data_IF_460407114340
#
_entry.id   IF_460407114340
#
_cell.length_a   1.000
_cell.length_b   1.000
_cell.length_c   1.000
_cell.angle_alpha   90.00
_cell.angle_beta   90.00
_cell.angle_gamma   90.00
#
_symmetry.space_group_name_H-M   'P 1'
#
loop_
_entity.id
_entity.type
_entity.pdbx_description
1 polymer ?
#
# COMPACT_ATOMS: atom_id res chain seq x y z
N UNK A 1 18.40 -13.89 -0.85
CA UNK A 1 19.08 -12.93 -0.85
C UNK A 1 19.23 -12.42 0.65
N UNK A 2 20.86 -12.15 1.10
CA UNK A 2 20.73 -11.89 2.44
C UNK A 2 20.47 -10.76 3.02
N UNK A 3 19.77 -10.40 4.10
CA UNK A 3 18.92 -8.76 4.15
C UNK A 3 20.22 -7.84 4.33
N UNK A 4 21.52 -8.39 4.97
CA UNK A 4 22.46 -7.30 4.57
C UNK A 4 22.95 -6.97 2.95
N UNK A 5 23.07 -7.57 1.75
CA UNK A 5 22.77 -7.40 0.82
C UNK A 5 21.74 -6.21 -0.03
N UNK A 6 20.80 -6.64 0.63
CA UNK A 6 19.40 -6.04 0.37
C UNK A 6 20.31 -4.32 0.71
N UNK A 7 20.44 -4.35 2.17
CA UNK A 7 20.71 -2.95 3.18
C UNK A 7 21.97 -2.45 2.11
N UNK A 8 23.02 -3.05 1.72
CA UNK A 8 24.18 -2.38 1.16
C UNK A 8 23.71 -1.67 -0.32
N UNK A 9 22.57 -2.66 -1.32
CA UNK A 9 21.85 -1.99 -2.39
C UNK A 9 21.00 -0.92 -1.78
N UNK A 10 20.49 -0.71 -0.95
CA UNK A 10 19.81 0.57 -0.67
C UNK A 10 20.16 1.71 -0.37
N UNK A 11 21.14 1.36 0.60
CA UNK A 11 22.20 2.20 0.94
C UNK A 11 22.80 3.36 -0.47
N UNK A 12 23.42 1.87 -1.39
CA UNK A 12 23.61 2.62 -2.54
C UNK A 12 22.89 3.37 -3.55
N UNK A 13 21.36 3.10 -3.20
CA UNK A 13 20.04 3.91 -4.14
C UNK A 13 19.96 5.23 -3.00
N UNK A 14 20.57 5.09 -2.32
CA UNK A 14 19.86 6.27 -1.03
C UNK A 14 21.40 7.64 -1.28
N UNK A 15 21.92 6.99 -1.87
CA UNK A 15 23.33 7.85 -1.56
C UNK A 15 23.58 8.72 -2.96
N UNK A 16 22.66 7.86 -4.26
CA UNK A 16 22.35 8.20 -5.37
C UNK A 16 21.47 9.68 -5.55
N UNK A 17 21.93 11.10 -5.94
CA UNK A 17 20.55 11.78 -6.48
C UNK A 17 20.46 12.03 -8.22
N UNK A 18 20.71 11.34 -8.81
CA UNK A 18 20.39 11.27 -10.03
C UNK A 18 19.37 10.16 -10.54
N UNK A 19 18.15 10.48 -10.98
CA UNK A 19 16.94 9.69 -11.36
C UNK A 19 17.72 8.64 -11.98
N UNK A 20 17.68 9.00 -12.95
CA UNK A 20 18.41 7.62 -13.84
C UNK A 20 19.29 6.40 -13.25
N UNK A 21 19.99 7.03 -12.71
CA UNK A 21 21.03 6.62 -11.79
C UNK A 21 20.89 5.38 -10.43
N UNK A 22 19.60 6.43 -10.21
CA UNK A 22 18.54 5.48 -9.04
C UNK A 22 18.06 4.54 -9.64
N UNK A 23 17.06 4.36 -10.50
CA UNK A 23 16.17 3.57 -11.54
C UNK A 23 16.93 2.22 -11.89
N UNK A 24 18.19 2.60 -12.39
CA UNK A 24 19.10 1.49 -12.88
C UNK A 24 19.95 0.83 -11.83
N UNK A 25 20.29 1.61 -10.55
CA UNK A 25 20.35 0.76 -9.72
C UNK A 25 19.30 -0.16 -9.25
N UNK A 26 18.38 0.18 -8.84
CA UNK A 26 17.00 -0.67 -8.67
C UNK A 26 16.50 -1.16 -9.65
N UNK A 27 16.83 -1.59 -10.57
CA UNK A 27 16.54 -2.61 -12.07
C UNK A 27 17.63 -3.43 -11.77
N UNK A 28 18.90 -3.50 -11.22
CA UNK A 28 20.24 -4.24 -11.24
C UNK A 28 19.77 -5.29 -10.17
N UNK A 29 19.15 -4.81 -8.73
CA UNK A 29 18.53 -4.90 -7.64
C UNK A 29 17.21 -5.74 -7.85
N UNK A 30 16.63 -5.82 -8.78
CA UNK A 30 15.43 -6.68 -9.30
C UNK A 30 15.81 -7.71 -10.01
N UNK A 31 16.53 -7.58 -10.97
CA UNK A 31 17.50 -8.78 -11.38
C UNK A 31 18.24 -9.53 -10.54
N UNK A 32 18.81 -9.38 -9.64
CA UNK A 32 20.03 -10.06 -8.86
C UNK A 32 18.64 -10.50 -7.73
N UNK A 33 17.65 -10.22 -7.51
CA UNK A 33 16.48 -10.71 -6.39
C UNK A 33 16.36 -12.27 -6.40
N UNK A 34 16.03 -12.57 -7.45
CA UNK A 34 15.60 -14.29 -7.82
C UNK A 34 14.55 -14.30 -7.35
N UNK A 35 14.09 -15.26 -6.49
CA UNK A 35 12.79 -15.14 -5.55
C UNK A 35 11.98 -14.49 -4.71
N UNK A 36 13.41 -13.84 -4.11
CA UNK A 36 13.20 -12.78 -3.46
C UNK A 36 12.15 -11.09 -3.84
N UNK A 37 12.30 -11.04 -5.33
CA UNK A 37 11.93 -10.28 -5.96
C UNK A 37 10.47 -9.14 -5.49
N UNK A 38 9.79 -10.18 -5.42
CA UNK A 38 8.10 -9.73 -5.24
C UNK A 38 8.18 -8.65 -3.58
N UNK A 39 9.36 -9.36 -2.86
CA UNK A 39 9.84 -8.90 -1.06
C UNK A 39 10.55 -7.58 -1.61
N UNK A 40 11.54 -7.51 -2.14
CA UNK A 40 12.49 -6.79 -2.55
C UNK A 40 11.32 -5.63 -2.94
N UNK A 41 10.88 -5.18 -4.15
CA UNK A 41 10.26 -4.45 -4.56
C UNK A 41 9.31 -3.86 -3.59
N UNK A 42 8.50 -4.58 -2.69
CA UNK A 42 7.53 -3.63 -1.81
C UNK A 42 8.45 -3.27 -0.62
N UNK A 43 9.43 -3.75 -0.36
CA UNK A 43 10.60 -3.11 0.80
C UNK A 43 11.24 -1.55 0.72
N UNK A 44 11.84 -1.60 -0.61
CA UNK A 44 12.20 -0.17 -1.24
C UNK A 44 11.10 1.03 -1.22
N UNK A 45 9.66 0.31 -1.42
CA UNK A 45 8.62 1.55 -1.11
C UNK A 45 8.36 1.53 -0.09
N UNK A 46 8.68 0.64 1.39
CA UNK A 46 8.74 0.79 3.10
C UNK A 46 7.27 -0.27 2.82
N UNK A 47 6.65 -0.94 2.55
CA UNK A 47 5.47 -1.81 2.26
C UNK A 47 5.89 -3.65 2.26
N UNK A 48 5.47 -3.89 3.47
CA UNK A 48 5.51 -5.48 3.91
C UNK A 48 4.44 -6.13 3.07
N UNK A 49 3.38 -5.50 2.54
CA UNK A 49 1.83 -6.13 1.92
C UNK A 49 1.77 -5.14 0.34
N UNK A 50 0.96 -5.62 -0.52
CA UNK A 50 0.54 -4.90 -1.50
C UNK A 50 -0.12 -3.58 -1.09
N UNK A 51 -0.25 -2.99 -1.92
CA UNK A 51 -0.97 -1.16 -1.64
C UNK A 51 -2.17 -1.30 -1.52
N UNK A 52 -2.69 -2.21 -2.16
CA UNK A 52 -4.31 -2.61 -2.29
C UNK A 52 -4.79 -3.08 -0.15
N UNK A 53 -3.78 -3.64 0.00
CA UNK A 53 -3.65 -4.80 1.64
C UNK A 53 -3.73 -3.44 2.44
N UNK A 54 -4.79 -3.21 3.55
CA UNK A 54 -4.94 -2.30 4.70
C UNK A 54 -4.17 -2.95 5.93
N UNK A 55 -3.48 -4.06 5.70
CA UNK A 55 -2.52 -4.39 7.15
C UNK A 55 -1.79 -3.53 6.84
N UNK A 56 -1.49 -3.28 8.51
CA UNK A 56 -0.12 -2.98 8.83
C UNK A 56 0.14 -3.31 9.97
N UNK A 57 1.65 -3.05 10.31
CA UNK A 57 2.18 -3.92 11.23
C UNK A 57 1.94 -3.52 12.55
N UNK A 58 1.21 -2.49 13.14
CA UNK A 58 0.79 -2.11 14.41
C UNK A 58 2.03 -1.60 15.35
N UNK A 59 3.14 -1.06 14.96
CA UNK A 59 4.27 -0.82 15.44
C UNK A 59 3.98 0.36 15.65
N UNK A 60 3.85 1.32 16.87
CA UNK A 60 4.31 2.46 16.77
C UNK A 60 6.08 2.88 17.89
N UNK A 61 6.13 3.99 17.09
CA UNK A 61 7.83 4.56 18.03
C UNK A 61 7.92 3.76 19.26
N UNK A 62 7.51 3.97 20.12
CA UNK A 62 7.38 3.69 21.54
C UNK A 62 7.96 1.80 21.52
N UNK A 63 7.28 0.81 21.14
CA UNK A 63 7.55 -0.09 20.70
C UNK A 63 8.76 -0.75 19.96
N UNK A 64 9.33 0.32 19.11
CA UNK A 64 10.52 0.03 18.29
C UNK A 64 11.44 0.68 18.87
N UNK A 65 11.29 1.57 19.94
CA UNK A 65 12.13 2.01 20.95
C UNK A 65 12.42 1.37 21.92
N UNK A 66 11.45 0.47 22.78
CA UNK A 66 11.73 -0.85 23.55
C UNK A 66 12.52 -1.87 22.86
N UNK A 67 12.35 -2.39 21.60
CA UNK A 67 12.97 -3.56 20.73
C UNK A 67 14.38 -3.12 20.79
N UNK A 68 14.52 -1.64 19.91
CA UNK A 68 15.63 -1.80 19.76
C UNK A 68 16.68 -1.33 21.48
N UNK A 69 16.55 -0.69 22.44
CA UNK A 69 17.00 -0.49 23.32
C UNK A 69 17.25 -2.10 24.39
N UNK A 70 16.28 -2.80 24.06
CA UNK A 70 16.22 -4.35 24.27
C UNK A 70 17.80 -4.82 23.72
N UNK A 71 17.39 -4.92 22.53
CA UNK A 71 18.39 -5.01 21.37
C UNK A 71 20.04 -4.95 21.84
N UNK A 72 20.50 -3.48 22.41
CA UNK A 72 21.32 -2.86 22.53
C UNK A 72 22.12 -2.82 24.15
N UNK A 73 21.00 -4.12 24.90
CA UNK A 73 21.52 -4.38 26.06
C UNK A 73 21.01 -3.73 27.14
N UNK A 74 21.72 -4.21 28.59
CA UNK A 74 20.93 -3.89 29.65
C UNK A 74 21.51 -2.41 29.99
N UNK A 75 22.78 -1.37 29.27
CA UNK A 75 22.82 0.00 29.71
C UNK A 75 21.81 0.75 28.37
N UNK A 76 21.50 0.17 27.53
CA UNK A 76 20.40 0.97 27.08
C UNK A 76 18.86 1.12 27.54
N UNK A 77 18.49 2.36 27.44
CA UNK A 77 16.55 2.45 27.40
C UNK A 77 15.90 2.98 26.43
N UNK A 78 14.79 2.33 26.38
CA UNK A 78 13.68 3.11 25.39
C UNK A 78 13.80 4.79 25.65
N UNK A 79 13.95 5.47 26.79
CA UNK A 79 14.13 6.84 26.30
C UNK A 79 15.38 6.95 26.35
N UNK A 80 16.40 6.61 26.38
CA UNK A 80 17.75 6.76 25.59
C UNK A 80 17.75 6.30 24.25
N UNK A 81 16.77 5.81 23.49
CA UNK A 81 16.81 5.53 21.99
C UNK A 81 15.56 6.82 21.79
N UNK A 82 14.66 7.59 22.58
CA UNK A 82 14.05 8.47 22.05
C UNK A 82 14.71 9.92 22.56
N UNK A 83 15.44 10.37 23.43
CA UNK A 83 16.35 11.01 22.99
C UNK A 83 16.97 11.14 21.80
N UNK A 84 18.04 10.18 21.80
CA UNK A 84 18.82 10.11 20.65
C UNK A 84 17.88 10.20 19.28
N UNK A 85 17.15 9.39 18.97
CA UNK A 85 15.96 10.27 17.77
C UNK A 85 15.63 11.71 17.91
N UNK A 86 15.55 12.19 19.22
CA UNK A 86 15.25 13.64 19.22
C UNK A 86 16.78 14.35 18.50
N UNK A 87 17.93 14.31 18.42
CA UNK A 87 18.94 14.68 18.07
C UNK A 87 19.13 14.25 16.72
N UNK A 88 19.15 12.91 16.22
CA UNK A 88 19.23 12.29 15.03
C UNK A 88 18.31 12.85 13.57
N UNK A 89 16.92 13.14 14.08
CA UNK A 89 15.77 13.03 13.71
C UNK A 89 15.57 11.96 12.95
N UNK A 90 15.93 10.57 13.03
CA UNK A 90 15.70 9.85 11.83
C UNK A 90 15.75 8.19 12.85
N UNK A 91 15.04 7.57 12.96
CA UNK A 91 15.31 5.94 13.74
C UNK A 91 15.95 5.37 13.54
N UNK A 92 16.35 5.07 11.98
CA UNK A 92 17.30 3.84 11.12
C UNK A 92 18.72 4.42 11.52
N UNK A 93 19.42 6.02 11.57
CA UNK A 93 20.15 6.35 12.04
C UNK A 93 20.55 6.17 13.83
N UNK A 94 19.46 6.15 14.33
CA UNK A 94 19.84 5.51 15.48
C UNK A 94 19.93 4.41 16.15
N UNK A 95 19.17 3.38 15.14
CA UNK A 95 19.71 1.97 15.39
C UNK A 95 21.08 1.69 14.27
N UNK A 96 21.25 2.42 13.66
CA UNK A 96 23.01 1.81 12.93
C UNK A 96 23.98 2.48 13.75
N UNK A 97 23.51 3.31 15.04
CA UNK A 97 24.58 3.46 15.82
C UNK A 97 24.40 2.66 17.01
N UNK A 98 23.54 2.11 17.38
CA UNK A 98 23.35 1.47 18.44
C UNK A 98 24.85 0.57 18.23
N UNK A 99 25.45 -0.45 19.14
CA UNK A 99 25.59 -1.71 19.54
C UNK A 99 25.14 -2.77 19.39
N UNK A 100 24.27 -3.19 18.29
CA UNK A 100 23.61 -4.69 18.59
C UNK A 100 24.08 -5.72 18.98
N UNK A 101 25.47 -5.50 18.71
CA UNK A 101 26.09 -7.03 19.12
C UNK A 101 25.89 -7.93 20.48
N UNK A 102 25.57 -6.52 21.62
CA UNK A 102 26.14 -6.56 22.79
C UNK A 102 25.52 -8.02 23.39
N UNK A 103 24.64 -9.52 23.00
CA UNK A 103 24.11 -10.37 23.07
C UNK A 103 24.70 -11.32 22.53
N UNK A 104 25.69 -11.34 21.52
CA UNK A 104 26.18 -12.19 21.18
C UNK A 104 27.07 -13.37 21.93
N UNK A 105 27.47 -12.30 23.13
CA UNK A 105 28.10 -13.20 24.22
C UNK A 105 28.39 -14.58 24.59
N UNK A 106 27.36 -14.86 24.08
CA UNK A 106 27.19 -16.29 24.51
C UNK A 106 27.51 -17.63 23.13
N UNK A 107 27.47 -16.51 22.14
CA UNK A 107 28.22 -17.43 20.52
C UNK A 107 29.10 -17.59 21.30
N UNK A 108 30.28 -16.62 21.79
CA UNK A 108 31.45 -17.42 22.13
C UNK A 108 31.72 -18.59 22.98
N UNK A 109 31.03 -19.00 23.52
CA UNK A 109 31.03 -19.93 23.83
C UNK A 109 30.81 -21.48 23.33
N UNK A 110 30.88 -21.66 21.97
CA UNK A 110 30.93 -22.59 21.38
C UNK A 110 29.37 -22.55 20.43
N UNK A 111 28.67 -22.18 20.67
CA UNK A 111 27.62 -22.24 19.94
C UNK A 111 28.17 -21.57 18.18
N UNK A 112 27.43 -22.22 17.04
CA UNK A 112 27.56 -22.11 15.76
C UNK A 112 27.35 -20.50 15.40
N UNK A 113 27.84 -19.83 14.30
CA UNK A 113 27.51 -18.42 14.30
C UNK A 113 26.42 -18.34 13.78
N UNK A 114 24.77 -17.20 14.10
CA UNK A 114 23.44 -17.80 13.98
C UNK A 114 23.63 -17.40 12.31
N UNK A 115 23.08 -18.26 11.25
CA UNK A 115 22.65 -17.91 10.40
C UNK A 115 22.07 -16.19 9.71
N UNK A 116 22.58 -16.11 8.79
CA UNK A 116 22.58 -14.59 8.20
C UNK A 116 21.23 -14.37 7.70
N UNK A 117 20.50 -13.24 8.38
CA UNK A 117 18.85 -12.31 8.18
C UNK A 117 18.81 -13.02 6.68
N UNK A 118 17.97 -13.22 6.42
CA UNK A 118 17.52 -13.61 4.48
C UNK A 118 16.06 -12.43 4.77
N UNK A 119 15.59 -12.00 3.52
CA UNK A 119 14.59 -11.10 2.72
C UNK A 119 13.51 -11.90 2.87
N UNK A 120 13.36 -13.16 2.92
CA UNK A 120 12.42 -14.05 2.90
C UNK A 120 11.82 -13.99 4.41
N UNK A 121 13.02 -14.24 5.42
CA UNK A 121 12.86 -14.25 6.40
C UNK A 121 12.16 -13.21 7.61
N UNK A 122 12.80 -12.08 6.89
CA UNK A 122 12.45 -10.59 7.45
C UNK A 122 10.63 -10.46 7.10
N UNK A 123 10.44 -10.63 5.59
CA UNK A 123 9.23 -10.08 5.48
C UNK A 123 8.32 -11.06 6.20
N UNK A 124 9.01 -12.60 6.71
CA UNK A 124 7.97 -13.31 7.35
C UNK A 124 7.52 -12.90 8.79
N UNK A 125 8.70 -12.42 9.55
CA UNK A 125 8.62 -11.81 10.54
C UNK A 125 7.69 -10.78 10.97
N UNK A 126 7.79 -9.85 9.90
CA UNK A 126 6.91 -8.24 9.65
C UNK A 126 6.03 -8.65 9.61
N UNK A 127 5.09 -10.14 8.51
CA UNK A 127 3.68 -10.49 8.75
C UNK A 127 3.31 -10.99 9.97
N UNK A 128 4.46 -11.79 10.51
CA UNK A 128 3.79 -12.49 11.85
C UNK A 128 3.55 -10.98 12.99
N UNK A 129 4.31 -9.97 12.87
CA UNK A 129 4.02 -8.85 13.71
C UNK A 129 2.74 -8.16 13.26
N UNK A 130 2.30 -8.36 12.07
CA UNK A 130 0.47 -7.66 11.41
C UNK A 130 -0.10 -8.81 11.97
N UNK A 131 -0.23 -9.87 12.18
CA UNK A 131 -0.83 -10.54 12.52
C UNK A 131 -1.05 -10.64 14.34
N UNK A 132 0.10 -10.13 15.24
CA UNK A 132 -0.08 -10.41 15.92
C UNK A 132 -1.27 -9.14 16.86
N UNK A 133 -2.14 -9.77 17.11
CA UNK A 133 -3.61 -9.55 17.95
C UNK A 133 -3.74 -9.69 19.36
N UNK A 134 -4.91 -9.10 20.00
CA UNK A 134 -4.88 -9.19 21.44
C UNK A 134 -4.26 -9.20 22.84
N UNK A 135 -4.19 -9.50 24.03
CA UNK A 135 -3.83 -9.90 24.86
C UNK A 135 -2.40 -10.44 25.05
N UNK A 136 -1.47 -9.83 25.15
CA UNK A 136 0.71 -10.55 25.27
C UNK A 136 0.93 -9.94 23.69
N UNK A 137 0.63 -9.09 22.89
CA UNK A 137 0.29 -8.74 21.38
C UNK A 137 2.10 -7.55 21.34
N UNK A 138 1.77 -7.14 22.55
CA UNK A 138 2.86 -6.23 22.43
C UNK A 138 4.11 -7.02 22.87
N UNK A 139 4.33 -7.56 24.06
CA UNK A 139 5.63 -8.18 24.24
C UNK A 139 5.81 -9.02 23.37
N UNK A 140 4.85 -9.76 22.70
CA UNK A 140 5.59 -10.79 21.14
C UNK A 140 6.05 -10.16 20.38
N UNK A 141 5.60 -8.55 19.74
CA UNK A 141 6.00 -7.74 19.02
C UNK A 141 7.10 -7.23 19.36
N UNK A 142 8.05 -7.48 20.42
CA UNK A 142 8.98 -6.57 21.40
C UNK A 142 9.93 -7.58 21.21
N UNK A 143 9.35 -9.57 21.48
CA UNK A 143 10.41 -10.36 21.16
C UNK A 143 11.00 -10.74 19.64
N UNK A 144 9.65 -10.10 18.46
CA UNK A 144 10.48 -10.73 16.99
C UNK A 144 11.12 -9.79 16.52
N UNK A 145 11.03 -8.46 17.06
CA UNK A 145 11.64 -7.32 16.81
C UNK A 145 12.97 -7.10 17.55
N UNK A 146 12.98 -7.55 18.63
CA UNK A 146 14.60 -7.96 19.12
C UNK A 146 15.44 -9.05 18.61
N UNK A 147 14.54 -10.17 17.88
CA UNK A 147 14.85 -10.95 17.43
C UNK A 147 15.50 -10.78 16.46
N UNK A 148 15.07 -9.56 15.12
CA UNK A 148 15.38 -9.50 14.06
C UNK A 148 17.19 -8.48 14.46
N UNK A 149 16.37 -7.20 15.04
CA UNK A 149 17.70 -6.63 15.67
C UNK A 149 19.12 -7.55 16.03
N UNK A 150 18.89 -8.24 17.23
CA UNK A 150 19.90 -9.11 17.45
C UNK A 150 21.25 -9.95 16.45
N UNK A 151 20.24 -9.88 15.15
CA UNK A 151 21.11 -10.47 14.22
C UNK A 151 21.60 -9.76 13.06
N UNK A 152 20.74 -8.15 12.94
CA UNK A 152 21.16 -7.59 12.32
C UNK A 152 22.44 -6.88 12.14
N UNK A 153 23.32 -6.53 11.23
CA UNK A 153 24.68 -5.79 11.60
C UNK A 153 24.21 -4.08 11.71
N UNK A 154 24.30 -2.95 11.46
CA UNK A 154 24.20 -1.72 11.70
C UNK A 154 23.54 -1.15 10.99
N UNK A 155 23.95 -1.58 9.28
CA UNK A 155 23.55 -0.70 8.01
C UNK A 155 21.81 -1.79 8.21
N UNK A 156 22.21 -2.98 8.20
CA UNK A 156 20.74 -3.68 8.48
C UNK A 156 19.84 -3.64 9.47
N UNK A 157 20.10 -3.22 10.54
CA UNK A 157 19.34 -2.57 11.57
C UNK A 157 18.39 -0.85 11.17
N UNK A 158 19.62 -0.16 10.48
CA UNK A 158 18.96 1.35 9.95
C UNK A 158 17.78 0.60 9.36
N UNK A 159 17.63 -0.08 8.01
CA UNK A 159 16.87 -0.26 7.58
C UNK A 159 15.69 -1.02 8.11
N UNK A 160 15.77 -2.06 8.61
CA UNK A 160 14.99 -2.75 9.75
C UNK A 160 14.36 -1.69 10.62
N UNK A 161 14.82 -0.86 10.97
CA UNK A 161 13.89 0.38 12.21
C UNK A 161 12.86 1.24 10.80
N UNK A 162 13.44 1.13 9.91
CA UNK A 162 12.85 2.34 9.15
C UNK A 162 11.74 1.37 8.65
N UNK A 163 11.53 0.00 7.63
CA UNK A 163 10.65 -0.53 7.69
C UNK A 163 9.50 -0.89 8.58
N UNK A 164 10.08 -1.30 10.07
CA UNK A 164 9.50 -1.12 10.65
C UNK A 164 8.25 -0.17 11.11
N UNK A 165 8.79 1.04 10.69
CA UNK A 165 7.97 2.18 11.04
C UNK A 165 7.36 2.98 9.86
N UNK A 166 7.55 2.46 8.76
CA UNK A 166 6.98 2.60 6.99
C UNK A 166 7.90 3.60 6.39
N UNK A 167 9.14 4.19 6.87
CA UNK A 167 9.71 5.46 6.70
C UNK A 167 10.89 5.04 5.98
N UNK A 168 10.96 4.02 4.53
CA UNK A 168 12.24 3.77 4.46
C UNK A 168 13.29 4.91 3.78
N UNK A 169 12.42 6.08 3.27
CA UNK A 169 13.67 7.16 3.14
C UNK A 169 14.61 6.55 2.36
N UNK A 170 14.84 5.61 1.49
CA UNK A 170 16.26 5.64 0.07
C UNK A 170 15.69 6.44 -0.80
N UNK A 171 14.67 7.51 -1.25
CA UNK A 171 14.51 8.53 -2.41
C UNK A 171 13.71 7.37 -3.42
N UNK A 172 13.32 6.20 -3.20
CA UNK A 172 12.76 5.62 -4.25
C UNK A 172 11.17 5.67 -3.99
N UNK A 173 10.19 6.01 -5.02
CA UNK A 173 9.03 6.44 -5.22
C UNK A 173 8.16 5.46 -6.20
N UNK A 174 6.94 4.95 -6.33
CA UNK A 174 6.26 4.28 -7.47
C UNK A 174 7.02 4.63 -8.48
N UNK A 175 7.17 6.14 -8.58
CA UNK A 175 7.66 5.83 -10.35
C UNK A 175 9.04 5.62 -10.80
N UNK A 176 9.31 5.71 -9.99
CA UNK A 176 10.70 4.85 -9.75
C UNK A 176 11.08 3.38 -9.66
N UNK A 177 10.08 2.55 -9.10
CA UNK A 177 10.16 1.02 -9.02
C UNK A 177 9.04 1.02 -10.38
N UNK A 178 8.42 1.67 -11.10
CA UNK A 178 7.54 1.42 -12.38
C UNK A 178 9.11 1.05 -13.50
N UNK A 179 9.81 2.21 -13.26
CA UNK A 179 10.82 2.29 -14.59
C UNK A 179 11.77 1.32 -14.61
N UNK A 180 11.97 1.24 -13.19
CA UNK A 180 13.06 0.15 -12.52
C UNK A 180 12.51 -1.63 -13.27
N UNK A 181 11.70 -1.82 -12.87
CA UNK A 181 10.57 -2.98 -13.38
C UNK A 181 10.85 -2.83 -15.25
N UNK A 182 10.41 -1.93 -15.77
CA UNK A 182 10.42 -1.79 -17.26
C UNK A 182 11.89 -2.12 -17.60
N UNK A 183 12.60 -1.41 -17.08
CA UNK A 183 14.45 -1.59 -17.39
C UNK A 183 15.37 -2.79 -17.16
N UNK A 184 14.81 -3.67 -15.72
CA UNK A 184 15.16 -4.86 -15.41
C UNK A 184 15.02 -5.95 -16.05
N UNK A 185 13.43 -5.83 -16.68
CA UNK A 185 12.71 -6.99 -17.48
C UNK A 185 12.78 -6.49 -19.15
N UNK A 186 13.12 -5.41 -19.80
CA UNK A 186 13.19 -5.34 -21.16
C UNK A 186 11.42 -5.25 -21.27
N UNK A 187 10.56 -4.44 -20.90
CA UNK A 187 9.36 -4.50 -20.70
C UNK A 187 9.03 -2.55 -20.93
N UNK A 188 8.03 -2.48 -21.87
CA UNK A 188 7.48 -0.92 -22.17
C UNK A 188 6.79 -0.63 -20.60
N UNK A 189 7.10 0.73 -20.52
CA UNK A 189 6.68 1.62 -18.83
C UNK A 189 5.57 1.02 -19.36
N UNK A 190 5.02 2.21 -20.81
CA UNK A 190 3.44 1.46 -20.22
C UNK A 190 2.53 0.57 -19.88
N UNK A 191 3.11 -0.33 -20.11
CA UNK A 191 2.76 -2.07 -19.94
C UNK A 191 2.62 -1.93 -18.48
N UNK A 192 4.07 -1.93 -17.67
CA UNK A 192 4.33 -1.50 -16.41
C UNK A 192 3.28 -0.64 -15.61
N UNK A 193 2.93 0.52 -16.29
CA UNK A 193 2.03 1.61 -15.35
C UNK A 193 0.63 0.56 -15.53
N UNK A 194 0.36 0.43 -16.75
CA UNK A 194 -1.08 -0.31 -16.22
C UNK A 194 -1.53 -1.61 -15.44
N UNK A 195 -0.57 -1.93 -15.81
CA UNK A 195 -0.51 -3.49 -14.48
C UNK A 195 -0.42 -2.91 -12.94
N UNK A 196 0.65 -2.07 -12.84
CA UNK A 196 0.43 -1.38 -11.76
C UNK A 196 -0.79 -0.79 -11.08
N UNK A 197 -1.22 -0.07 -12.09
CA UNK A 197 -3.13 0.56 -11.94
C UNK A 197 -4.04 -0.56 -12.12
N UNK A 198 -3.85 -2.07 -12.58
CA UNK A 198 -4.70 -2.49 -12.01
C UNK A 198 -4.08 -3.48 -10.80
N UNK A 199 -3.17 -3.95 -10.78
CA UNK A 199 -2.63 -4.86 -9.54
C UNK A 199 -2.47 -4.44 -8.04
N UNK A 200 -2.19 -2.99 -8.15
CA UNK A 200 -1.98 -2.32 -7.03
C UNK A 200 -0.47 -2.92 -6.04
N UNK A 201 0.24 -3.63 -6.51
CA UNK A 201 0.98 -4.92 -6.00
C UNK A 201 2.51 -4.54 -6.85
N UNK A 202 3.38 -3.95 -6.66
CA UNK A 202 4.89 -3.92 -7.34
C UNK A 202 5.16 -5.04 -7.63
N UNK A 203 5.21 -6.08 -6.64
CA UNK A 203 5.84 -7.49 -6.25
C UNK A 203 5.57 -8.24 -7.40
N UNK A 204 3.81 -8.44 -7.55
CA UNK A 204 3.31 -9.47 -8.51
C UNK A 204 3.51 -8.72 -9.82
N UNK A 205 3.76 -7.31 -9.82
CA UNK A 205 3.64 -6.68 -11.28
C UNK A 205 5.30 -7.48 -11.74
N UNK A 206 6.28 -6.97 -11.15
CA UNK A 206 7.79 -6.96 -11.22
C UNK A 206 8.30 -8.99 -11.82
N UNK A 207 7.41 -9.90 -10.80
CA UNK A 207 7.49 -11.21 -10.97
C UNK A 207 6.64 -11.52 -12.29
N UNK A 208 5.62 -10.74 -12.69
CA UNK A 208 4.18 -10.62 -14.21
C UNK A 208 5.71 -10.72 -15.39
N UNK A 209 6.51 -9.14 -14.98
CA UNK A 209 7.47 -8.67 -16.05
C UNK A 209 8.60 -9.43 -16.24
N UNK A 210 9.06 -10.11 -15.15
CA UNK A 210 10.40 -11.02 -15.68
C UNK A 210 9.25 -12.62 -16.22
N UNK A 211 8.77 -12.73 -15.52
CA UNK A 211 8.25 -14.34 -16.33
C UNK A 211 7.51 -14.99 -16.98
N UNK A 212 6.55 -13.75 -17.39
CA UNK A 212 6.06 -13.48 -18.58
C UNK A 212 5.80 -12.49 -19.64
N UNK A 213 6.74 -11.52 -18.86
CA UNK A 213 6.92 -10.51 -19.90
C UNK A 213 6.05 -9.42 -20.55
N UNK A 214 5.96 -8.96 -21.05
CA UNK A 214 4.69 -7.39 -22.33
C UNK A 214 3.59 -8.84 -22.12
N UNK A 215 3.34 -9.36 -22.50
CA UNK A 215 2.24 -10.47 -22.53
C UNK A 215 1.30 -10.51 -21.36
N UNK A 216 2.07 -11.15 -20.24
CA UNK A 216 1.94 -11.02 -18.65
C UNK A 216 1.45 -9.73 -18.27
N UNK A 217 2.41 -8.77 -18.60
CA UNK A 217 1.58 -7.57 -18.21
C UNK A 217 0.11 -6.75 -18.33
N UNK A 218 0.09 -7.08 -19.81
CA UNK A 218 -1.28 -7.15 -20.33
C UNK A 218 -2.47 -7.83 -20.51
N UNK A 219 -1.94 -8.70 -20.28
CA UNK A 219 -3.08 -10.01 -19.30
C UNK A 219 -3.47 -9.57 -17.56
N UNK A 220 -2.95 -8.37 -17.27
CA UNK A 220 -3.31 -8.22 -15.83
C UNK A 220 -5.21 -7.62 -15.84
N UNK A 221 -5.63 -8.00 -15.08
CA UNK A 221 -7.14 -7.97 -14.79
C UNK A 221 -7.68 -7.80 -13.73
N UNK A 222 -8.56 -7.05 -13.57
CA UNK A 222 -9.22 -6.08 -12.55
C UNK A 222 -9.60 -7.27 -11.67
N UNK A 223 -9.73 -7.35 -10.28
CA UNK A 223 -10.30 -8.52 -9.42
C UNK A 223 -10.95 -7.96 -8.58
N UNK A 224 -12.51 -8.50 -8.12
CA UNK A 224 -13.74 -7.78 -7.34
C UNK A 224 -12.87 -8.53 -5.97
N UNK A 225 -12.88 -6.84 -5.13
CA UNK A 225 -12.43 -7.48 -4.27
C UNK A 225 -10.95 -6.48 -3.62
N UNK A 226 -10.01 -5.98 -4.89
CA UNK A 226 -9.10 -5.68 -5.13
C UNK A 226 -8.99 -4.25 -5.76
N UNK A 227 -8.71 -3.22 -4.81
CA UNK A 227 -9.10 -1.90 -5.40
C UNK A 227 -8.07 -1.54 -6.15
N UNK A 228 -8.80 -0.78 -7.38
CA UNK A 228 -7.88 0.32 -8.19
C UNK A 228 -7.01 1.28 -8.07
N UNK A 229 -5.89 1.48 -8.76
CA UNK A 229 -5.32 2.96 -8.75
C UNK A 229 -6.32 3.91 -9.25
N UNK A 230 -6.54 5.37 -8.66
CA UNK A 230 -7.20 5.86 -9.63
C UNK A 230 -6.50 7.08 -10.72
N UNK A 231 -7.62 7.31 -11.63
CA UNK A 231 -6.25 7.51 -12.53
C UNK A 231 -7.01 9.40 -12.54
N UNK A 232 -5.12 10.00 -12.62
CA UNK A 232 -5.53 11.69 -11.91
C UNK A 232 -6.00 12.19 -13.31
N UNK A 233 -6.94 13.35 -12.90
CA UNK A 233 -7.03 14.30 -14.36
C UNK A 233 -6.33 15.32 -14.44
N UNK A 234 -6.21 15.36 -16.00
CA UNK A 234 -4.70 16.65 -16.13
C UNK A 234 -6.06 17.74 -15.86
N UNK A 235 -4.97 18.72 -14.84
CA UNK A 235 -5.66 20.18 -14.83
C UNK A 235 -5.76 21.17 -16.77
N UNK A 236 -6.98 22.04 -16.73
CA UNK A 236 -7.19 22.31 -17.87
C UNK A 236 -8.08 23.50 -17.68
N UNK A 237 -8.55 24.15 -18.92
CA UNK A 237 -9.69 24.80 -19.02
C UNK A 237 -10.78 23.93 -20.42
N UNK A 238 -12.07 24.46 -20.18
CA UNK A 238 -13.03 24.53 -20.93
C UNK A 238 -13.02 24.50 -22.35
N UNK A 239 -11.90 25.75 -23.04
CA UNK A 239 -11.13 26.00 -24.31
C UNK A 239 -10.61 24.54 -24.43
N UNK A 240 -9.38 24.53 -23.62
CA UNK A 240 -8.58 23.37 -24.13
C UNK A 240 -9.13 21.97 -24.80
N UNK A 241 -10.01 21.36 -23.54
CA UNK A 241 -10.76 20.43 -23.91
C UNK A 241 -11.83 20.21 -25.27
N UNK A 242 -12.41 21.49 -25.47
CA UNK A 242 -13.03 21.46 -26.71
C UNK A 242 -11.95 21.40 -28.04
N UNK A 243 -11.01 21.90 -27.88
CA UNK A 243 -10.06 22.08 -28.78
C UNK A 243 -9.30 20.72 -29.59
N UNK A 244 -9.36 19.91 -28.20
CA UNK A 244 -8.99 18.40 -28.06
C UNK A 244 -9.91 17.79 -28.53
N UNK A 245 -10.95 17.68 -28.26
CA UNK A 245 -12.00 17.23 -28.60
C UNK A 245 -13.28 17.26 -29.43
N UNK A 246 -13.42 16.78 -30.69
CA UNK A 246 -15.18 16.92 -31.26
C UNK A 246 -16.29 16.99 -30.31
N UNK A 247 -16.61 16.35 -29.23
CA UNK A 247 -17.37 16.52 -27.73
C UNK A 247 -16.60 16.12 -26.71
N UNK A 248 -17.48 17.17 -25.77
CA UNK A 248 -16.70 16.50 -24.20
C UNK A 248 -17.95 16.20 -23.51
N UNK A 249 -17.81 15.33 -22.68
CA UNK A 249 -19.20 15.22 -21.59
C UNK A 249 -18.35 16.20 -20.25
N UNK A 250 -19.80 16.67 -19.83
CA UNK A 250 -19.63 17.64 -18.58
C UNK A 250 -20.69 17.01 -17.78
N UNK A 251 -20.00 17.45 -16.43
CA UNK A 251 -20.70 16.87 -14.96
C UNK A 251 -20.57 17.23 -13.65
N UNK A 252 -21.42 17.10 -13.37
CA UNK A 252 -21.09 17.95 -11.89
C UNK A 252 -19.61 17.43 -11.04
N UNK A 253 -19.58 18.51 -10.66
CA UNK A 253 -18.48 17.69 -10.03
C UNK A 253 -18.78 18.15 -7.98
N UNK A 254 -19.54 16.63 -7.78
CA UNK A 254 -20.13 16.45 -6.41
C UNK A 254 -18.32 16.83 -5.24
N UNK A 255 -19.09 17.39 -3.82
CA UNK A 255 -17.92 17.51 -3.28
C UNK A 255 -17.95 16.85 -2.03
N UNK A 256 -17.69 15.84 -2.24
CA UNK A 256 -17.61 14.64 -1.13
C UNK A 256 -16.31 13.34 -1.46
N UNK A 257 -16.84 11.87 -0.89
CA UNK A 257 -15.63 10.71 -0.33
C UNK A 257 -15.75 10.31 -2.30
N UNK A 258 -14.75 9.96 -3.16
CA UNK A 258 -14.57 9.36 -3.87
C UNK A 258 -14.30 7.99 -3.14
N UNK A 259 -15.55 6.58 -3.80
CA UNK A 259 -15.16 5.62 -3.30
C UNK A 259 -15.12 4.57 -4.50
N UNK A 260 -14.60 3.77 -4.62
CA UNK A 260 -14.42 2.06 -5.32
C UNK A 260 -15.64 1.16 -4.57
N UNK A 261 -16.49 0.52 -5.41
CA UNK A 261 -17.78 -0.12 -4.83
C UNK A 261 -17.24 -1.51 -5.65
N UNK A 262 -16.78 -2.34 -5.00
CA UNK A 262 -16.78 -3.97 -5.36
C UNK A 262 -18.09 -4.91 -4.95
N UNK A 263 -18.37 -5.72 -5.28
CA UNK A 263 -19.57 -6.48 -5.22
C UNK A 263 -19.85 -7.76 -5.85
N UNK A 264 -19.83 -8.89 -4.86
CA UNK A 264 -19.99 -10.24 -5.94
C UNK A 264 -20.81 -10.72 -5.25
N UNK A 265 -21.85 -10.98 -5.74
CA UNK A 265 -23.40 -11.50 -5.25
C UNK A 265 -23.01 -13.27 -4.53
N UNK A 266 -21.77 -13.74 -4.69
CA UNK A 266 -21.38 -15.14 -3.92
C UNK A 266 -20.29 -14.44 -3.34
N UNK A 267 -19.89 -13.48 -3.13
CA UNK A 267 -19.20 -13.18 -1.98
C UNK A 267 -19.22 -11.86 -1.01
N UNK A 268 -18.31 -11.33 -0.77
CA UNK A 268 -18.32 -10.05 0.47
C UNK A 268 -18.38 -8.48 -0.76
N UNK A 269 -19.33 -7.74 -0.31
CA UNK A 269 -18.70 -6.49 -0.94
C UNK A 269 -18.36 -5.61 -0.09
N UNK A 270 -16.93 -4.73 -0.83
CA UNK A 270 -16.01 -3.78 -0.17
C UNK A 270 -16.45 -2.57 -0.80
N UNK A 271 -16.16 -1.77 0.20
CA UNK A 271 -15.90 -0.06 -0.59
C UNK A 271 -14.48 0.22 -0.27
N UNK A 272 -13.79 0.57 -1.11
CA UNK A 272 -12.70 1.10 -0.90
C UNK A 272 -12.50 3.18 -0.45
N UNK A 273 -11.84 3.30 -0.46
CA UNK A 273 -11.87 4.85 -0.18
C UNK A 273 -10.89 5.29 -1.88
N UNK A 274 -10.51 6.21 -1.70
CA UNK A 274 -9.24 7.05 -3.03
C UNK A 274 -7.87 6.66 -2.87
N UNK A 275 -8.00 6.69 -1.36
CA UNK A 275 -6.31 6.20 -0.86
C UNK A 275 -6.13 4.29 -0.57
N UNK A 276 -7.20 3.78 -1.63
CA UNK A 276 -7.23 2.20 -1.21
C UNK A 276 -7.67 1.90 0.03
N UNK A 277 -7.74 2.31 1.17
CA UNK A 277 -8.36 2.38 2.56
C UNK A 277 -9.68 1.61 2.79
N UNK A 278 -10.07 0.10 2.90
CA UNK A 278 -11.08 -0.05 3.42
C UNK A 278 -12.10 0.59 4.20
N UNK A 279 -13.09 1.17 3.56
CA UNK A 279 -14.16 1.88 4.61
C UNK A 279 -15.59 1.20 4.53
N UNK A 280 -15.73 -0.03 4.31
CA UNK A 280 -16.94 -0.90 4.10
C UNK A 280 -17.65 -0.60 5.43
N UNK A 281 -17.32 -0.59 6.49
CA UNK A 281 -17.78 -0.52 7.73
C UNK A 281 -18.49 0.95 7.74
N UNK A 282 -17.74 1.76 7.86
CA UNK A 282 -17.96 2.98 7.70
C UNK A 282 -19.91 3.44 6.94
N UNK A 283 -19.72 2.72 5.92
CA UNK A 283 -20.32 3.02 4.91
C UNK A 283 -21.60 1.84 4.23
N UNK A 284 -22.44 1.44 5.48
CA UNK A 284 -23.15 0.00 5.17
C UNK A 284 -24.45 0.49 4.21
N UNK A 285 -24.47 1.54 3.90
CA UNK A 285 -26.08 2.02 3.23
C UNK A 285 -25.34 1.83 2.17
N UNK A 286 -24.45 1.76 1.39
CA UNK A 286 -23.59 1.58 -0.11
C UNK A 286 -23.52 0.35 0.03
N UNK A 287 -22.82 -0.69 1.06
CA UNK A 287 -23.37 -2.09 0.94
C UNK A 287 -24.39 -2.66 0.42
N UNK A 288 -25.95 -2.18 1.39
CA UNK A 288 -27.06 -2.41 1.63
C UNK A 288 -27.86 -1.67 -0.13
N UNK A 289 -26.80 -1.24 -0.75
CA UNK A 289 -27.43 -0.44 -1.88
C UNK A 289 -27.19 -1.79 -3.31
N UNK A 290 -25.97 -1.95 -3.11
CA UNK A 290 -25.29 -2.77 -3.94
C UNK A 290 -25.65 -4.02 -3.70
N UNK A 291 -26.13 -4.89 -3.05
CA UNK A 291 -26.71 -6.06 -1.95
C UNK A 291 -27.90 -6.45 -3.10
N UNK A 292 -28.45 -5.27 -4.12
CA UNK A 292 -29.56 -5.20 -5.14
C UNK A 292 -29.07 -6.06 -6.54
N UNK A 293 -27.45 -6.04 -6.77
CA UNK A 293 -26.95 -6.35 -7.74
C UNK A 293 -26.51 -7.76 -7.86
N UNK A 294 -27.62 -8.48 -9.00
CA UNK A 294 -26.92 -10.22 -9.40
C UNK A 294 -25.57 -10.43 -10.20
N UNK A 295 -25.12 -9.46 -10.22
CA UNK A 295 -23.82 -9.90 -10.91
C UNK A 295 -22.36 -9.18 -10.14
N UNK A 296 -21.40 -10.19 -10.50
CA UNK A 296 -19.81 -9.35 -9.83
C UNK A 296 -19.66 -7.56 -10.45
N UNK A 297 -19.51 -6.62 -9.95
CA UNK A 297 -19.13 -5.57 -10.12
C UNK A 297 -18.03 -5.14 -9.68
N UNK A 298 -17.43 -3.60 -10.54
CA UNK A 298 -16.43 -2.78 -9.59
C UNK A 298 -17.10 -1.51 -10.31
N UNK A 299 -17.62 -0.82 -9.28
CA UNK A 299 -18.12 0.53 -9.56
C UNK A 299 -17.07 1.99 -8.93
N UNK A 300 -17.44 2.89 -9.66
CA UNK A 300 -17.02 3.76 -9.17
C UNK A 300 -17.72 5.49 -8.60
N UNK A 301 -17.82 6.09 -7.42
CA UNK A 301 -18.41 7.09 -7.37
C UNK A 301 -18.23 7.73 -6.82
N UNK A 302 -18.89 8.70 -6.12
CA UNK A 302 -18.88 9.68 -4.89
C UNK A 302 -19.81 9.08 -3.81
N UNK A 303 -19.54 9.05 -2.66
CA UNK A 303 -20.20 9.59 -1.67
C UNK A 303 -20.57 10.38 -0.92
N UNK A 304 -21.83 10.95 -0.65
CA UNK A 304 -22.07 12.28 -0.48
C UNK A 304 -22.85 12.23 1.15
N UNK A 305 -22.88 13.20 1.50
CA UNK A 305 -23.40 13.17 3.00
C UNK A 305 -24.72 13.72 2.05
N UNK A 306 -25.99 13.60 2.66
CA UNK A 306 -27.13 14.70 2.09
C UNK A 306 -27.71 14.81 3.31
N UNK A 307 -28.64 16.14 3.43
CA UNK A 307 -29.63 16.80 4.14
C UNK A 307 -31.26 15.75 3.83
N UNK A 308 -32.03 16.22 4.73
CA UNK A 308 -33.34 15.35 4.30
C UNK A 308 -34.00 15.99 2.98
N UNK A 309 -33.79 16.42 2.48
CA UNK A 309 -34.49 17.20 1.30
C UNK A 309 -33.28 16.37 0.21
N UNK A 310 -32.22 15.83 0.47
CA UNK A 310 -31.34 15.17 -0.32
C UNK A 310 -30.42 15.88 -0.91
N UNK A 311 -30.51 17.48 -0.76
CA UNK A 311 -29.03 18.09 -0.87
C UNK A 311 -27.54 17.97 -0.45
N UNK A 312 -26.71 17.92 -1.33
CA UNK A 312 -25.37 17.55 -0.89
C UNK A 312 -25.20 18.59 0.52
N UNK A 313 -24.46 18.16 1.34
CA UNK A 313 -23.38 18.55 2.46
C UNK A 313 -22.20 19.04 1.80
N UNK A 314 -21.37 19.63 3.07
CA UNK A 314 -20.00 19.91 2.84
C UNK A 314 -19.35 18.13 3.19
N UNK A 315 -17.72 18.38 2.35
CA UNK A 315 -17.27 17.51 2.62
C UNK A 315 -17.18 16.43 4.05
N UNK A 316 -16.98 17.65 4.96
CA UNK A 316 -16.23 17.30 6.32
C UNK A 316 -17.36 16.90 6.84
N UNK A 317 -18.73 16.36 6.50
CA UNK A 317 -20.09 15.66 7.12
C UNK A 317 -19.89 13.84 6.73
N UNK A 318 -18.91 14.12 5.38
CA UNK A 318 -18.72 12.64 4.85
C UNK A 318 -17.73 12.00 5.82
N UNK A 319 -16.64 13.05 6.44
CA UNK A 319 -15.48 12.06 7.28
C UNK A 319 -15.59 12.41 8.90
N UNK A 320 -16.93 12.29 8.87
CA UNK A 320 -17.01 12.76 10.20
C UNK A 320 -17.50 10.86 10.69
N UNK A 321 -18.00 10.10 9.32
CA UNK A 321 -18.33 9.25 8.87
C UNK A 321 -16.90 8.10 8.93
N UNK A 322 -15.87 8.21 8.21
CA UNK A 322 -14.59 7.76 8.60
C UNK A 322 -13.71 7.60 9.95
N UNK A 323 -14.15 8.93 10.28
CA UNK A 323 -13.01 8.67 11.72
C UNK A 323 -13.55 8.21 12.82
N UNK A 324 -14.70 7.32 13.02
CA UNK A 324 -15.51 6.71 14.01
C UNK A 324 -15.81 5.33 13.40
N UNK A 325 -14.78 4.77 14.00
CA UNK A 325 -15.04 3.55 13.45
C UNK A 325 -15.77 2.36 14.98
N UNK A 326 -16.38 3.21 15.81
CA UNK A 326 -17.47 2.82 16.93
C UNK A 326 -18.43 3.46 17.17
N UNK A 327 -19.98 3.16 16.73
CA UNK A 327 -21.07 3.87 16.92
C UNK A 327 -21.45 4.27 15.35
N UNK A 328 -20.95 3.16 14.55
CA UNK A 328 -21.31 3.15 13.11
C UNK A 328 -23.20 3.62 12.52
N UNK A 329 -24.16 2.60 13.78
CA UNK A 329 -25.68 2.72 13.89
C UNK A 329 -26.07 4.24 14.08
N UNK A 330 -25.41 5.03 15.08
CA UNK A 330 -25.72 6.59 15.67
C UNK A 330 -25.33 6.97 14.36
N UNK A 331 -24.47 7.34 13.73
CA UNK A 331 -23.31 7.90 12.46
C UNK A 331 -24.54 8.07 11.56
N UNK A 332 -25.46 6.80 11.31
CA UNK A 332 -26.10 6.41 10.13
C UNK A 332 -27.31 7.27 10.50
N UNK A 333 -27.60 7.30 11.77
CA UNK A 333 -28.89 8.62 11.74
C UNK A 333 -28.85 9.98 12.16
N UNK A 334 -27.52 10.10 12.53
CA UNK A 334 -26.87 11.75 12.30
C UNK A 334 -26.29 12.74 10.71
N UNK A 335 -26.15 11.61 10.03
CA UNK A 335 -25.21 11.85 8.85
C UNK A 335 -25.70 10.79 7.64
N UNK A 336 -27.09 11.21 6.96
CA UNK A 336 -26.93 10.72 5.72
C UNK A 336 -26.80 10.54 4.55
N UNK A 337 -25.79 9.26 3.59
CA UNK A 337 -24.78 9.18 2.94
C UNK A 337 -25.61 8.67 1.58
N UNK A 338 -25.62 9.15 0.45
CA UNK A 338 -25.86 8.95 -0.72
C UNK A 338 -24.81 8.55 -1.44
N UNK A 339 -24.63 7.49 -2.70
CA UNK A 339 -23.88 6.93 -3.03
C UNK A 339 -24.11 7.25 -4.96
N UNK A 340 -23.07 8.32 -5.72
CA UNK A 340 -23.48 8.49 -6.59
C UNK A 340 -22.38 7.93 -7.74
N UNK A 341 -22.94 6.67 -8.30
CA UNK A 341 -21.79 6.14 -9.66
C UNK A 341 -22.03 6.58 -10.19
N UNK A 342 -20.67 7.31 -10.66
CA UNK A 342 -20.27 7.82 -12.15
C UNK A 342 -19.44 6.66 -13.14
N UNK A 343 -18.93 5.41 -12.42
CA UNK A 343 -17.86 4.87 -13.56
C UNK A 343 -18.32 3.57 -13.63
N UNK A 344 -18.36 2.49 -14.47
CA UNK A 344 -18.34 0.88 -14.54
C UNK A 344 -16.96 0.63 -14.56
N UNK A 345 -16.28 0.02 -13.84
CA UNK A 345 -15.00 -0.63 -14.06
C UNK A 345 -14.88 -2.15 -14.69
N UNK A 346 -15.77 -3.16 -14.07
CA UNK A 346 -15.76 -4.20 -14.19
C UNK A 346 -17.35 -4.78 -13.68
N UNK A 347 -17.81 -5.87 -15.34
CA UNK A 347 -19.30 -6.65 -14.64
C UNK A 347 -19.67 -7.84 -15.40
N UNK A 348 -19.32 -8.48 -14.46
CA UNK A 348 -19.92 -10.22 -14.94
C UNK A 348 -18.77 -10.73 -15.71
N UNK A 349 -17.43 -10.51 -14.88
CA UNK A 349 -16.02 -11.42 -15.68
C UNK A 349 -15.44 -9.94 -16.84
N UNK A 350 -16.06 -9.24 -16.91
CA UNK A 350 -15.66 -8.50 -18.11
C UNK A 350 -15.14 -6.73 -17.33
N UNK A 351 -13.90 -7.12 -17.79
CA UNK A 351 -12.94 -5.37 -17.79
C UNK A 351 -13.45 -4.57 -18.57
N UNK A 352 -13.90 -3.03 -18.21
CA UNK A 352 -14.22 -2.20 -19.22
C UNK A 352 -13.08 -1.05 -18.75
N UNK A 353 -11.54 -1.10 -18.40
CA UNK A 353 -10.80 -0.03 -18.28
C UNK A 353 -10.21 0.44 -19.83
N UNK A 354 -10.44 -0.34 -20.68
CA UNK A 354 -10.16 -0.22 -22.24
C UNK A 354 -11.34 0.06 -23.25
N UNK A 355 -12.73 0.09 -22.66
CA UNK A 355 -14.33 0.84 -23.08
C UNK A 355 -13.57 2.23 -22.98
N UNK A 356 -14.69 2.66 -24.14
CA UNK A 356 -15.25 4.07 -24.35
C UNK A 356 -15.92 4.35 -23.21
N UNK A 357 -15.74 5.56 -22.62
CA UNK A 357 -16.68 6.41 -21.71
C UNK A 357 -18.04 6.05 -21.86
N UNK A 358 -18.71 6.39 -22.81
CA UNK A 358 -20.18 6.20 -23.29
C UNK A 358 -20.58 4.61 -23.07
N UNK A 359 -19.74 3.25 -23.40
CA UNK A 359 -20.46 2.23 -23.07
C UNK A 359 -19.80 1.76 -22.07
N UNK A 360 -19.20 2.23 -21.00
CA UNK A 360 -19.05 2.26 -19.74
C UNK A 360 -19.98 2.56 -19.18
N UNK A 361 -21.05 3.78 -19.18
CA UNK A 361 -22.07 4.42 -18.91
C UNK A 361 -22.96 3.88 -19.54
N UNK A 362 -23.22 3.03 -19.97
CA UNK A 362 -24.23 2.02 -20.51
C UNK A 362 -24.65 1.26 -19.38
N UNK A 363 -23.51 0.41 -19.44
CA UNK A 363 -23.09 -0.78 -18.87
C UNK A 363 -23.67 -0.18 -17.05
N UNK A 364 -23.02 0.69 -16.86
CA UNK A 364 -23.77 1.32 -15.12
C UNK A 364 -25.03 1.26 -15.14
N UNK A 365 -25.52 2.23 -15.88
CA UNK A 365 -27.12 2.19 -16.60
C UNK A 365 -27.74 0.85 -16.11
N UNK A 366 -27.38 -0.41 -16.80
CA UNK A 366 -28.13 -1.40 -17.18
C UNK A 366 -27.52 -2.04 -15.66
N UNK A 367 -26.98 -2.05 -15.11
CA UNK A 367 -26.22 -2.86 -13.87
C UNK A 367 -27.22 -1.71 -12.58
N UNK A 368 -27.47 -0.38 -12.55
CA UNK A 368 -28.42 0.08 -11.81
C UNK A 368 -29.97 0.53 -11.58
N UNK A 369 -30.05 -0.13 -12.92
CA UNK A 369 -31.62 -0.32 -13.66
C UNK A 369 -32.85 -1.44 -12.71
N UNK A 370 -32.03 -2.11 -12.05
CA UNK A 370 -32.91 -3.13 -11.42
C UNK A 370 -32.96 -2.73 -10.09
N UNK A 371 -32.19 -1.78 -9.06
CA UNK A 371 -31.95 -1.63 -7.55
C UNK A 371 -33.44 -0.34 -7.24
#
# INVERSE_FOLDING_TARGET
>A
MDFADFADRAAAVEAESADLEVTSLVADLFVDSGSDLPVVARLLLGRVVPAWDSTTLDVGPSLCHEALARAAGPNVTADDVADRLAEAGEIGAVAESLDLDGQQGLATFGAADPEPLTVAEVDTRLRDLAAAAGAGSHDHKVDVLFGLFNRADSLSARYLARLVLSEMRVGVGEGIVRDAIAEAFDVPVAAVERALQVENDCGAVAVRARDEGTDGLNAAALVVGRPVSAMLAQAGTAVDALDAWASVAVETKFDGARVQVHHDPAGDTRVFSRNLEDVTDALPEIVEFVAGIDVPVILDGEALAVDDAGDPLPFQEVLRRFRRKHDVARMREEVTIEFRAFDCLHVDGTDLLDAPLLDRRERLTDVLSPV
#
